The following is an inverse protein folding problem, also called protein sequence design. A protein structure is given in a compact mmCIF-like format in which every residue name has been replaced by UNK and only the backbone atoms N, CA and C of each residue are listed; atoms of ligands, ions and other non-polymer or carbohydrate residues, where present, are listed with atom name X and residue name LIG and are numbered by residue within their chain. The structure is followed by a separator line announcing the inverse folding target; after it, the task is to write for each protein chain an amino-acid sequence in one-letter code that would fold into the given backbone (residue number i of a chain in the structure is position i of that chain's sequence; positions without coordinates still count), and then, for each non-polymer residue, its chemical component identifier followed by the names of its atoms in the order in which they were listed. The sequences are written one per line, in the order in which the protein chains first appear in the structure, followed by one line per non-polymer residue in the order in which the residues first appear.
data_IF_288818636875
#
_entry.id   IF_288818636875
#
_cell.length_a   1.000
_cell.length_b   1.000
_cell.length_c   1.000
_cell.angle_alpha   90.00
_cell.angle_beta   90.00
_cell.angle_gamma   90.00
#
_symmetry.space_group_name_H-M   'P 1'
#
loop_
_entity.id
_entity.type
_entity.pdbx_description
1 polymer ?
#
# COMPACT_ATOMS: atom_id res chain seq x y z
N UNK A 1 9.56 7.19 2.08
CA UNK A 1 9.35 6.51 1.12
C UNK A 1 8.68 4.77 1.71
N UNK A 2 7.98 3.99 1.33
CA UNK A 2 7.35 3.26 1.95
C UNK A 2 7.66 2.30 1.41
N UNK A 3 8.57 1.08 1.94
CA UNK A 3 8.78 -0.04 1.13
C UNK A 3 7.44 -1.26 1.59
N UNK A 4 6.90 -2.15 0.20
CA UNK A 4 6.18 -3.14 0.71
C UNK A 4 6.40 -3.85 -0.20
N UNK A 5 5.95 -5.05 0.37
CA UNK A 5 6.24 -6.93 -0.27
C UNK A 5 5.10 -6.93 -1.01
N UNK A 6 4.98 -6.36 -2.64
CA UNK A 6 4.24 -6.51 -3.33
C UNK A 6 3.44 -5.51 -3.48
N UNK A 7 2.40 -5.58 -4.57
CA UNK A 7 1.74 -4.46 -4.55
C UNK A 7 0.33 -3.85 -3.94
N UNK A 8 0.35 -2.67 -3.35
CA UNK A 8 -0.47 -1.99 -2.63
C UNK A 8 -1.81 -2.78 -3.50
N UNK A 9 -2.78 -2.57 -2.92
CA UNK A 9 -4.36 -2.59 -3.12
C UNK A 9 -5.19 -2.27 -2.72
N UNK A 10 -6.33 -1.32 -3.59
CA UNK A 10 -7.10 -0.48 -3.44
C UNK A 10 -8.47 -1.58 -2.88
N UNK A 11 -8.53 -1.54 -1.12
CA UNK A 11 -9.75 -2.54 -0.54
C UNK A 11 -10.77 -1.68 -0.57
N UNK A 12 -12.16 -2.57 -1.87
CA UNK A 12 -13.18 -1.80 -1.64
C UNK A 12 -14.39 -1.47 -0.82
N UNK A 13 -13.74 -2.67 0.33
CA UNK A 13 -14.78 -2.15 1.49
C UNK A 13 -14.29 -1.05 2.94
N UNK A 14 -13.42 -0.85 2.34
CA UNK A 14 -12.77 0.33 3.55
C UNK A 14 -12.52 2.06 2.62
N UNK A 15 -12.79 1.68 1.33
CA UNK A 15 -12.01 2.86 0.29
C UNK A 15 -10.59 2.45 0.68
N UNK A 16 -9.35 1.97 1.55
CA UNK A 16 -8.63 2.01 1.99
C UNK A 16 -6.97 1.32 0.80
N UNK A 17 -6.10 2.29 0.53
CA UNK A 17 -4.79 1.42 0.14
C UNK A 17 -4.28 -0.01 1.16
N UNK A 18 -4.59 -0.85 1.05
CA UNK A 18 -3.95 -1.99 1.84
C UNK A 18 -2.70 -2.32 1.09
N UNK A 19 -1.81 -2.48 2.05
CA UNK A 19 -0.44 -3.10 1.65
C UNK A 19 0.36 -3.78 2.89
N UNK A 20 1.29 -5.25 2.82
CA UNK A 20 2.44 -5.03 3.35
C UNK A 20 3.39 -4.65 3.74
N UNK A 21 3.78 -4.11 4.87
CA UNK A 21 5.90 -3.86 4.64
C UNK A 21 6.83 -4.25 5.09
N UNK A 22 7.36 -4.44 4.64
CA UNK A 22 9.01 -5.17 4.88
C UNK A 22 8.81 -6.33 5.92
N UNK A 23 8.10 -5.41 7.29
CA UNK A 23 8.31 -6.75 8.14
C UNK A 23 6.85 -7.36 8.63
N UNK A 24 5.89 -7.91 7.51
CA UNK A 24 4.96 -8.70 7.06
C UNK A 24 4.03 -8.16 7.62
N UNK A 25 3.99 -6.58 8.60
CA UNK A 25 2.31 -6.41 8.74
C UNK A 25 1.98 -5.65 7.61
N UNK A 26 0.09 -6.21 8.19
CA UNK A 26 -1.10 -5.38 7.28
C UNK A 26 -1.19 -4.15 7.35
N UNK A 27 -0.53 -3.04 6.54
CA UNK A 27 -1.28 -1.34 6.77
C UNK A 27 -2.25 -1.17 6.04
N UNK A 28 -3.06 0.16 6.34
CA UNK A 28 -3.93 0.80 5.43
C UNK A 28 -3.43 1.93 5.57
N UNK A 29 -3.48 2.56 4.08
CA UNK A 29 -3.22 3.91 4.07
C UNK A 29 -4.71 5.15 3.19
N UNK A 30 -4.66 5.81 3.22
CA UNK A 30 -5.80 6.59 2.19
C UNK A 30 -5.69 6.65 1.11
N UNK A 31 -6.44 6.07 0.06
CA UNK A 31 -5.36 6.03 -1.18
C UNK A 31 -5.58 7.39 -1.88
N UNK A 32 -6.07 8.58 -1.42
CA UNK A 32 -5.28 9.97 -1.39
C UNK A 32 -4.30 10.44 -0.72
N UNK A 33 -3.97 9.90 0.21
CA UNK A 33 -2.03 10.34 0.45
C UNK A 33 -1.41 9.45 -0.40
N UNK A 34 -1.84 8.61 -1.17
CA UNK A 34 -0.63 7.59 -2.28
C UNK A 34 -0.49 8.43 -3.23
N UNK A 35 0.56 9.48 -3.17
CA UNK A 35 0.92 10.25 -4.30
C UNK A 35 1.89 9.89 -5.24
N UNK A 36 2.79 8.35 -5.64
CA UNK A 36 2.86 7.75 -6.08
C UNK A 36 3.29 6.41 -5.86
N UNK A 37 2.94 5.53 -6.63
CA UNK A 37 3.60 3.90 -6.38
C UNK A 37 4.52 3.98 -7.99
N UNK A 38 5.56 3.31 -6.73
CA UNK A 38 7.36 3.14 -7.89
C UNK A 38 7.18 1.82 -7.77
N UNK A 39 7.03 0.74 -9.05
CA UNK A 39 7.57 -0.81 -8.66
C UNK A 39 9.08 -0.76 -9.30
N UNK A 40 10.25 -1.08 -8.05
CA UNK A 40 11.13 -1.39 -8.47
C UNK A 40 11.53 -2.47 -9.39
N UNK A 41 12.46 -2.84 -10.16
CA UNK A 41 12.31 -4.12 -11.39
C UNK A 41 13.93 -4.17 -11.19
#
# INVERSE_FOLDING_TARGET
TIVTQGKPKLDKDTGMTSYTDESGNKRQINSSDVAQLVEDN
#
